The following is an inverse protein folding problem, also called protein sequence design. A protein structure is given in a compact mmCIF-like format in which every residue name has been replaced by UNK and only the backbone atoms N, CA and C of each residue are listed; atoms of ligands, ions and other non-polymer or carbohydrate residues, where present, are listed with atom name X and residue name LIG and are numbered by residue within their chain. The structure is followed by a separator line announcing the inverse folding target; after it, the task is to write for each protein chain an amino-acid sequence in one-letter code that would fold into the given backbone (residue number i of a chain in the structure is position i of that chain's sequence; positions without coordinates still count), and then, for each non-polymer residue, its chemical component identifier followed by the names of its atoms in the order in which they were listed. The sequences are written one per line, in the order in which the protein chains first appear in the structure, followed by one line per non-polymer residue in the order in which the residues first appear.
data_IF_884478182153
#
_entry.id   IF_884478182153
#
_cell.length_a   1.000
_cell.length_b   1.000
_cell.length_c   1.000
_cell.angle_alpha   90.00
_cell.angle_beta   90.00
_cell.angle_gamma   90.00
#
_symmetry.space_group_name_H-M   'P 1'
#
loop_
_entity.id
_entity.type
_entity.pdbx_description
1 polymer ?
#
# COMPACT_ATOMS: atom_id res chain seq x y z
N UNK A 1 9.19 7.78 -1.81
CA UNK A 1 10.28 6.85 -1.01
C UNK A 1 9.20 5.53 -0.51
N UNK A 2 9.83 4.70 -0.24
CA UNK A 2 9.23 3.30 -0.45
C UNK A 2 9.67 2.33 0.95
N UNK A 3 8.95 1.74 1.57
CA UNK A 3 9.30 1.38 2.52
C UNK A 3 8.79 -0.16 2.54
N UNK A 4 10.01 -1.46 2.40
CA UNK A 4 9.44 -2.84 2.71
C UNK A 4 9.88 -3.00 2.97
N UNK A 5 9.36 -4.33 3.75
CA UNK A 5 10.11 -4.97 5.21
C UNK A 5 10.05 -6.88 4.95
N UNK A 6 10.72 -7.50 4.77
CA UNK A 6 11.28 -8.87 4.98
C UNK A 6 12.21 -9.17 6.03
N UNK A 7 12.20 -10.20 6.30
CA UNK A 7 12.83 -10.75 6.95
C UNK A 7 14.13 -12.20 5.70
N UNK A 8 13.96 -12.38 4.78
CA UNK A 8 14.11 -13.04 3.74
C UNK A 8 15.32 -11.95 2.90
N UNK A 9 16.63 -12.37 3.21
CA UNK A 9 17.83 -11.41 2.72
C UNK A 9 17.90 -11.53 1.22
N UNK A 10 17.57 -12.66 0.28
CA UNK A 10 17.56 -12.24 -1.42
C UNK A 10 16.69 -11.25 -1.46
N UNK A 11 15.11 -11.21 -0.96
CA UNK A 11 13.81 -10.27 -1.07
C UNK A 11 14.64 -8.95 -0.61
N UNK A 12 15.40 -8.77 0.30
CA UNK A 12 15.91 -7.45 0.88
C UNK A 12 16.89 -7.14 -0.25
N UNK A 13 17.67 -7.77 -1.01
CA UNK A 13 18.61 -7.47 -2.11
C UNK A 13 17.87 -7.02 -3.22
N UNK A 14 16.92 -7.68 -3.51
CA UNK A 14 16.20 -7.42 -4.76
C UNK A 14 15.23 -6.26 -4.56
N UNK A 15 15.01 -6.03 -3.13
CA UNK A 15 14.46 -4.67 -2.98
C UNK A 15 14.35 -3.59 -3.09
N UNK A 16 15.78 -3.89 -3.26
CA UNK A 16 16.88 -2.24 -3.43
C UNK A 16 17.19 -2.08 -4.36
N UNK A 17 17.45 -2.96 -5.63
CA UNK A 17 17.84 -2.90 -6.79
C UNK A 17 16.72 -2.53 -7.37
N UNK A 18 16.37 -1.47 -7.24
CA UNK A 18 15.02 -0.40 -7.99
C UNK A 18 15.86 0.31 -9.24
N UNK A 19 16.84 1.21 -8.59
CA UNK A 19 17.17 2.48 -9.31
C UNK A 19 18.05 2.40 -10.52
N UNK A 20 18.29 0.80 -11.27
CA UNK A 20 19.58 0.94 -12.19
C UNK A 20 18.16 0.77 -13.45
N UNK A 21 16.52 0.92 -13.65
CA UNK A 21 16.41 0.57 -14.34
C UNK A 21 14.81 1.20 -14.10
N UNK A 22 13.92 1.39 -15.27
CA UNK A 22 11.97 2.17 -14.91
C UNK A 22 11.35 1.51 -15.68
N UNK A 23 9.94 1.68 -15.21
CA UNK A 23 8.87 0.97 -15.94
C UNK A 23 8.40 1.45 -17.32
N UNK A 24 8.22 1.28 -18.33
CA UNK A 24 7.40 1.88 -19.67
C UNK A 24 6.34 2.63 -19.02
N UNK A 25 5.85 3.77 -20.41
CA UNK A 25 4.63 4.64 -19.83
C UNK A 25 3.27 3.44 -20.28
N UNK A 26 3.42 2.38 -20.74
CA UNK A 26 2.70 1.18 -20.73
C UNK A 26 2.37 0.43 -19.79
N UNK A 27 3.01 0.28 -19.31
CA UNK A 27 3.34 -1.02 -17.96
C UNK A 27 2.73 -0.14 -16.64
N UNK A 28 3.14 1.24 -16.78
CA UNK A 28 2.38 2.21 -15.90
C UNK A 28 1.33 2.31 -15.77
N UNK A 29 0.71 2.52 -16.90
CA UNK A 29 -0.91 2.54 -17.82
C UNK A 29 -1.66 1.06 -16.64
N UNK A 30 -0.69 0.36 -17.59
CA UNK A 30 -1.43 -1.70 -16.51
C UNK A 30 -1.85 -1.29 -15.44
N UNK A 31 -0.72 -0.74 -14.31
CA UNK A 31 -0.89 -0.46 -13.01
C UNK A 31 -2.00 0.32 -12.85
N UNK A 32 -2.68 1.25 -13.30
CA UNK A 32 -3.02 2.56 -12.71
C UNK A 32 -4.73 2.04 -12.98
N UNK A 33 -5.25 0.46 -13.87
CA UNK A 33 -5.98 -0.22 -14.05
C UNK A 33 -6.51 -1.00 -12.84
N UNK A 34 -5.22 -1.66 -12.09
CA UNK A 34 -5.78 -2.47 -10.87
C UNK A 34 -6.50 -1.97 -9.88
N UNK A 35 -7.43 -2.55 -9.80
CA UNK A 35 -8.68 -1.98 -8.71
C UNK A 35 -7.85 -2.06 -7.68
N UNK A 36 -8.71 -0.58 -7.06
CA UNK A 36 -7.75 -0.14 -6.03
C UNK A 36 -8.65 -0.79 -4.65
N UNK A 37 -8.00 -1.18 -3.19
CA UNK A 37 -8.71 -1.27 -2.61
C UNK A 37 -7.82 -1.48 -0.93
N UNK A 38 -8.24 -1.08 -0.33
CA UNK A 38 -6.93 -0.69 0.44
C UNK A 38 -7.31 -1.93 2.23
N UNK A 39 -6.04 -2.46 2.44
CA UNK A 39 -5.82 -3.39 3.07
C UNK A 39 -5.89 -3.54 4.64
N UNK A 40 -5.21 -2.40 5.49
CA UNK A 40 -5.92 -1.98 6.53
C UNK A 40 -6.92 -1.16 6.64
N UNK A 41 -8.15 -2.05 7.06
CA UNK A 41 -9.59 -1.32 7.07
C UNK A 41 -9.91 -1.06 8.79
N UNK A 42 -9.87 -1.97 9.78
CA UNK A 42 -10.20 -1.58 10.88
C UNK A 42 -9.51 -1.87 12.26
N UNK A 43 -8.50 -2.06 12.00
CA UNK A 43 -7.59 -2.73 13.25
C UNK A 43 -7.57 -0.98 14.26
N UNK A 44 -7.81 0.31 13.70
CA UNK A 44 -7.97 1.28 14.73
C UNK A 44 -9.32 1.39 14.84
N UNK A 45 -10.79 0.83 14.44
CA UNK A 45 -12.06 1.02 14.99
C UNK A 45 -12.44 0.36 15.81
N UNK A 46 -12.89 1.31 16.95
CA UNK A 46 -13.98 0.74 18.28
C UNK A 46 -15.21 1.37 18.49
N UNK A 47 -15.73 0.66 18.99
CA UNK A 47 -17.18 0.87 18.95
C UNK A 47 -17.51 1.88 20.14
N UNK A 48 -16.33 2.23 21.41
CA UNK A 48 -16.25 3.60 22.04
C UNK A 48 -14.80 4.22 21.62
N UNK A 49 -14.08 3.93 20.63
CA UNK A 49 -13.05 4.43 20.13
C UNK A 49 -13.27 6.13 19.42
N UNK A 50 -12.29 6.55 19.31
CA UNK A 50 -12.59 8.11 18.39
C UNK A 50 -12.70 7.71 16.98
N UNK A 51 -12.85 6.40 16.31
CA UNK A 51 -13.35 6.05 15.17
C UNK A 51 -14.15 4.97 15.57
N UNK A 52 -15.58 4.96 15.07
CA UNK A 52 -16.42 4.04 15.03
C UNK A 52 -16.67 3.36 13.63
N UNK A 53 -16.78 4.00 12.62
CA UNK A 53 -16.62 3.09 11.20
C UNK A 53 -14.99 3.18 10.46
N UNK A 54 -14.94 2.46 9.57
CA UNK A 54 -13.66 2.71 8.94
C UNK A 54 -13.77 3.88 8.07
N UNK A 55 -14.81 4.32 7.57
CA UNK A 55 -15.65 5.39 6.75
C UNK A 55 -15.11 6.59 7.61
N UNK A 56 -15.13 6.74 9.03
CA UNK A 56 -14.84 7.47 9.97
C UNK A 56 -13.52 8.19 10.38
N UNK A 57 -12.36 6.49 9.86
CA UNK A 57 -11.10 6.63 10.05
C UNK A 57 -10.26 7.53 9.44
N UNK A 58 -10.99 7.09 7.96
CA UNK A 58 -10.45 7.95 6.51
C UNK A 58 -11.53 9.20 6.20
N UNK A 59 -12.14 9.53 6.95
CA UNK A 59 -12.45 10.72 6.27
C UNK A 59 -13.33 10.49 4.80
N UNK A 60 -13.95 9.49 4.75
CA UNK A 60 -14.72 8.87 3.59
C UNK A 60 -13.72 8.37 2.39
N UNK A 61 -12.48 8.64 2.69
CA UNK A 61 -11.30 8.22 1.24
C UNK A 61 -11.32 6.66 1.41
N UNK A 62 -12.06 5.76 0.65
CA UNK A 62 -12.26 4.37 0.80
C UNK A 62 -12.07 3.97 -0.61
#
# INVERSE_FOLDING_TARGET
MVVMKSFNRARLEENVDIFDWNLTEEELKKIELVPQTRTTLSDFVFADGPFKTVDDLWDGEM
#
